data_IF_314452476814
#
_entry.id   IF_314452476814
#
_cell.length_a   1.000
_cell.length_b   1.000
_cell.length_c   1.000
_cell.angle_alpha   90.00
_cell.angle_beta   90.00
_cell.angle_gamma   90.00
#
_symmetry.space_group_name_H-M   'P 1'
#
loop_
_entity.id
_entity.type
_entity.pdbx_description
1 polymer ?
#
# COMPACT_ATOMS: atom_id res chain seq x y z
N UNK A 1 1.79 -29.60 6.46
CA UNK A 1 1.96 -28.80 5.16
C UNK A 1 1.05 -27.53 5.02
N UNK A 2 -0.16 -27.68 5.16
CA UNK A 2 -0.89 -26.66 4.72
C UNK A 2 -0.69 -25.52 5.69
N UNK A 3 -0.58 -25.62 7.50
CA UNK A 3 -0.36 -24.33 8.44
C UNK A 3 1.35 -24.23 8.04
N UNK A 4 2.14 -24.88 7.52
CA UNK A 4 3.18 -23.91 7.12
C UNK A 4 2.88 -22.72 6.26
N UNK A 5 2.09 -23.28 5.09
CA UNK A 5 1.59 -22.63 4.16
C UNK A 5 1.13 -21.23 4.61
N UNK A 6 0.12 -21.09 5.52
CA UNK A 6 -0.47 -20.49 6.65
C UNK A 6 0.43 -19.55 7.31
N UNK A 7 1.04 -19.75 7.59
CA UNK A 7 2.14 -18.80 8.72
C UNK A 7 3.01 -18.11 7.68
N UNK A 8 3.72 -18.41 6.49
CA UNK A 8 4.12 -17.85 5.41
C UNK A 8 3.31 -16.35 4.99
N UNK A 9 2.45 -17.49 4.38
CA UNK A 9 1.11 -15.91 3.65
C UNK A 9 1.10 -14.70 4.72
N UNK A 10 0.79 -15.29 5.80
CA UNK A 10 0.75 -14.39 7.09
C UNK A 10 2.10 -13.37 7.08
N UNK A 11 3.27 -14.11 6.87
CA UNK A 11 4.30 -12.75 7.09
C UNK A 11 4.19 -11.89 6.04
N UNK A 12 3.69 -12.73 5.01
CA UNK A 12 4.37 -11.99 3.56
C UNK A 12 3.50 -11.03 3.20
N UNK A 13 2.31 -10.91 3.84
CA UNK A 13 0.98 -10.17 3.93
C UNK A 13 1.58 -8.78 4.89
N UNK A 14 2.08 -9.30 6.29
CA UNK A 14 2.29 -8.35 7.06
C UNK A 14 3.36 -7.78 6.70
N UNK A 15 4.33 -8.42 6.14
CA UNK A 15 5.16 -7.54 5.16
C UNK A 15 4.39 -6.15 4.32
N UNK A 16 3.85 -6.83 3.53
CA UNK A 16 3.10 -6.20 2.55
C UNK A 16 2.37 -5.18 3.00
N UNK A 17 1.46 -5.09 3.87
CA UNK A 17 1.16 -4.27 5.34
C UNK A 17 2.39 -2.84 5.59
N UNK A 18 3.03 -3.84 5.68
CA UNK A 18 4.32 -2.40 6.09
C UNK A 18 4.68 -1.75 5.43
N UNK A 19 5.19 -2.07 3.91
CA UNK A 19 5.46 -1.71 2.97
C UNK A 19 4.65 -0.88 2.34
N UNK A 20 3.64 -0.97 2.36
CA UNK A 20 2.74 0.04 1.87
C UNK A 20 2.38 1.30 2.66
N UNK A 21 2.68 1.10 4.43
CA UNK A 21 2.80 2.03 5.33
C UNK A 21 4.08 3.05 4.89
N UNK A 22 5.52 2.38 4.60
CA UNK A 22 6.28 3.03 4.17
C UNK A 22 6.05 3.77 3.34
N UNK A 23 5.46 3.14 1.54
CA UNK A 23 5.10 4.09 0.97
C UNK A 23 4.10 5.58 0.83
N UNK A 24 2.93 4.88 1.74
CA UNK A 24 1.78 6.08 1.61
C UNK A 24 2.52 7.17 2.52
N UNK A 25 3.77 6.77 3.69
CA UNK A 25 4.30 8.14 4.40
C UNK A 25 5.42 8.78 3.34
N UNK A 26 6.40 8.19 2.59
CA UNK A 26 6.67 8.80 1.48
C UNK A 26 5.81 9.64 0.95
N UNK A 27 4.88 9.27 0.16
CA UNK A 27 3.72 10.18 -0.55
C UNK A 27 3.15 11.77 0.24
N UNK A 28 3.11 11.26 1.64
CA UNK A 28 2.42 11.65 2.24
C UNK A 28 3.50 13.39 2.63
N UNK A 29 4.83 12.92 2.95
CA UNK A 29 5.96 13.43 3.19
C UNK A 29 6.52 14.65 1.93
N UNK A 30 6.05 14.01 0.44
CA UNK A 30 6.24 14.71 -0.70
C UNK A 30 5.35 15.46 -1.12
N UNK A 31 4.06 15.17 -0.45
CA UNK A 31 3.08 16.13 -0.18
C UNK A 31 3.26 17.74 0.88
N UNK A 32 3.65 17.50 1.53
CA UNK A 32 4.48 18.45 2.80
C UNK A 32 5.05 19.51 1.31
N UNK A 33 6.18 18.74 1.30
CA UNK A 33 7.34 19.68 0.56
C UNK A 33 6.93 20.12 -0.63
N UNK A 34 5.71 19.37 -1.50
CA UNK A 34 5.22 20.42 -2.82
C UNK A 34 4.21 21.28 -2.13
N UNK A 35 3.74 21.56 -0.96
CA UNK A 35 2.70 22.31 -0.51
C UNK A 35 3.67 23.66 0.22
N UNK A 36 5.02 23.16 0.53
CA UNK A 36 6.14 24.26 1.46
C UNK A 36 6.24 25.42 -0.09
N UNK A 37 7.16 24.38 -1.19
CA UNK A 37 7.02 24.74 -2.50
C UNK A 37 6.14 25.97 -2.89
N UNK A 38 4.93 25.14 -2.87
CA UNK A 38 3.68 26.18 -3.48
C UNK A 38 3.63 27.62 -2.67
N UNK A 39 4.42 27.22 -1.52
CA UNK A 39 4.10 28.36 -0.78
C UNK A 39 4.91 29.45 -1.23
N UNK A 40 6.62 29.01 -0.92
CA UNK A 40 7.43 29.37 -1.60
C UNK A 40 7.45 30.39 -3.45
N UNK A 41 6.50 29.51 -3.93
CA UNK A 41 5.80 29.84 -5.43
C UNK A 41 5.28 31.36 -5.55
N UNK A 42 4.27 31.61 -4.35
CA UNK A 42 3.46 32.58 -4.31
C UNK A 42 4.11 33.73 -3.48
N UNK A 43 5.24 33.29 -2.72
CA UNK A 43 6.02 34.43 -2.26
C UNK A 43 6.43 35.49 -3.51
N UNK A 44 7.61 34.28 -4.07
CA UNK A 44 8.38 34.66 -5.16
C UNK A 44 7.63 35.06 -6.19
N UNK A 45 6.48 34.99 -6.35
CA UNK A 45 5.13 35.65 -7.60
C UNK A 45 4.87 37.28 -7.10
N UNK A 46 4.65 37.62 -5.60
CA UNK A 46 4.85 38.55 -5.14
C UNK A 46 5.76 39.64 -5.14
N UNK A 47 7.28 39.20 -5.01
CA UNK A 47 8.51 40.07 -5.15
C UNK A 47 8.77 40.13 -7.03
N UNK A 48 7.94 39.58 -7.49
CA UNK A 48 8.48 39.44 -9.42
C UNK A 48 10.03 38.89 -9.61
N UNK A 49 9.91 37.94 -9.26
CA UNK A 49 11.21 37.33 -9.24
C UNK A 49 11.37 35.86 -10.07
N UNK A 50 10.95 36.39 -11.96
CA UNK A 50 10.85 35.59 -12.65
C UNK A 50 11.17 34.28 -12.86
N UNK A 51 12.82 34.23 -12.66
CA UNK A 51 13.60 33.14 -12.75
C UNK A 51 13.37 31.94 -11.62
N UNK A 52 13.27 32.45 -10.32
CA UNK A 52 12.70 31.78 -8.85
C UNK A 52 11.88 31.04 -9.27
N UNK A 53 10.27 32.25 -9.79
CA UNK A 53 9.68 30.99 -10.31
C UNK A 53 9.36 30.06 -11.00
N UNK A 54 10.40 30.29 -12.15
CA UNK A 54 10.67 29.00 -13.13
C UNK A 54 11.09 28.19 -12.05
N UNK A 55 11.79 28.30 -11.10
CA UNK A 55 12.87 27.14 -10.36
C UNK A 55 11.90 26.26 -10.01
N UNK A 56 11.24 26.83 -9.08
CA UNK A 56 10.35 26.55 -7.82
C UNK A 56 9.06 25.96 -8.32
N UNK A 57 8.89 26.08 -9.53
CA UNK A 57 7.65 25.06 -10.31
C UNK A 57 8.33 24.49 -11.06
N UNK A 58 9.04 24.22 -11.36
CA UNK A 58 9.79 22.88 -12.07
C UNK A 58 10.20 22.26 -10.66
N UNK A 59 10.80 22.65 -9.47
CA UNK A 59 11.03 21.94 -8.22
C UNK A 59 9.39 21.05 -7.63
N UNK A 60 8.44 21.84 -7.56
CA UNK A 60 7.02 21.39 -7.46
C UNK A 60 6.88 20.44 -7.94
N UNK A 61 7.02 20.25 -9.83
CA UNK A 61 6.24 19.39 -10.63
C UNK A 61 7.09 18.43 -10.18
N UNK A 62 8.73 17.94 -10.11
CA UNK A 62 9.55 16.78 -9.84
C UNK A 62 8.95 16.27 -8.57
N UNK A 63 8.81 17.33 -7.44
CA UNK A 63 8.27 16.29 -6.24
C UNK A 63 6.80 15.88 -6.71
N UNK A 64 5.54 16.47 -7.38
CA UNK A 64 4.89 15.71 -7.91
C UNK A 64 5.35 13.60 -8.45
N UNK A 65 5.51 14.61 -9.63
CA UNK A 65 6.05 12.78 -10.37
C UNK A 65 6.44 11.85 -9.29
N UNK A 66 7.06 12.65 -8.13
CA UNK A 66 7.66 11.62 -7.00
C UNK A 66 6.44 10.83 -6.32
N UNK A 67 5.78 12.04 -5.53
CA UNK A 67 4.87 11.63 -5.11
C UNK A 67 3.51 10.59 -6.06
N UNK A 68 3.51 10.56 -7.04
CA UNK A 68 2.88 9.62 -7.80
C UNK A 68 3.30 8.59 -8.05
N UNK A 69 4.68 8.74 -8.18
CA UNK A 69 5.15 7.08 -7.90
C UNK A 69 5.23 6.39 -6.51
N UNK A 70 5.15 7.12 -5.55
CA UNK A 70 4.83 6.52 -4.13
C UNK A 70 3.64 6.05 -4.23
N UNK A 71 2.73 6.74 -4.87
CA UNK A 71 1.04 6.41 -4.70
C UNK A 71 0.88 4.95 -5.88
N UNK A 72 1.19 5.16 -6.83
CA UNK A 72 1.56 3.76 -7.93
C UNK A 72 1.65 2.13 -7.16
N UNK A 73 3.03 2.44 -6.46
CA UNK A 73 3.62 1.54 -5.85
C UNK A 73 2.68 1.13 -4.53
N UNK A 74 2.09 2.12 -4.01
CA UNK A 74 1.12 1.71 -2.69
C UNK A 74 -0.09 1.16 -3.35
N UNK A 75 -0.67 1.38 -4.69
CA UNK A 75 -1.47 0.58 -5.15
C UNK A 75 -1.46 -0.75 -5.96
N UNK A 76 -0.13 -0.54 -6.04
CA UNK A 76 0.39 -2.32 -6.35
C UNK A 76 0.41 -3.31 -5.02
N UNK A 77 1.09 -2.81 -3.90
CA UNK A 77 0.83 -3.41 -2.76
C UNK A 77 -0.79 -4.06 -2.03
N UNK A 78 -1.63 -3.01 -2.22
CA UNK A 78 -2.92 -3.37 -2.13
C UNK A 78 -3.59 -4.55 -3.36
N UNK A 79 -2.98 -4.52 -4.33
CA UNK A 79 -3.84 -5.65 -4.96
C UNK A 79 -2.87 -6.83 -4.47
N UNK A 80 -1.59 -6.74 -4.36
CA UNK A 80 -1.04 -8.26 -3.96
C UNK A 80 -1.51 -8.42 -2.64
N UNK A 81 -1.49 -7.23 -1.65
CA UNK A 81 -2.03 -8.13 -0.16
C UNK A 81 -3.87 -8.48 -0.54
N UNK A 82 -4.28 -7.83 -1.30
CA UNK A 82 -5.58 -8.24 -1.55
C UNK A 82 -5.70 -9.80 -2.34
N UNK A 83 -4.84 -10.28 -2.88
CA UNK A 83 -4.59 -11.21 -3.92
C UNK A 83 -3.64 -12.70 -2.99
N UNK A 84 -3.33 -12.19 -1.57
CA UNK A 84 -2.99 -13.11 -0.81
C UNK A 84 -3.59 -13.01 0.47
N UNK A 85 -4.33 -12.38 0.39
CA UNK A 85 -5.68 -12.82 1.66
C UNK A 85 -6.71 -13.72 1.36
N UNK A 86 -6.70 -13.26 -0.53
CA UNK A 86 -7.91 -14.16 -0.74
C UNK A 86 -7.45 -15.80 -0.90
N UNK A 87 -6.38 -16.00 -1.40
CA UNK A 87 -5.56 -17.18 -1.15
C UNK A 87 -5.56 -17.86 0.45
N UNK A 88 -5.36 -17.02 1.74
CA UNK A 88 -5.10 -17.11 2.45
C UNK A 88 -6.41 -17.72 3.20
N UNK A 89 -7.58 -17.12 2.71
CA UNK A 89 -9.03 -17.72 3.00
C UNK A 89 -9.26 -19.00 2.58
N UNK A 90 -8.92 -19.66 1.58
CA UNK A 90 -8.92 -20.61 0.65
C UNK A 90 -8.45 -21.80 1.44
N UNK A 91 -7.29 -21.35 2.38
CA UNK A 91 -6.25 -22.67 2.62
C UNK A 91 -6.76 -22.71 4.18
N UNK A 92 -7.46 -21.52 4.74
CA UNK A 92 -7.74 -21.45 6.04
C UNK A 92 -9.28 -22.60 5.65
N UNK A 93 -10.18 -21.89 5.01
CA UNK A 93 -11.32 -22.97 5.08
C UNK A 93 -11.01 -24.36 4.58
N UNK A 94 -9.92 -24.70 3.59
CA UNK A 94 -9.70 -25.99 3.18
C UNK A 94 -9.10 -26.76 4.29
N UNK A 95 -8.33 -26.27 5.62
CA UNK A 95 -8.20 -26.79 6.74
C UNK A 95 -9.02 -27.13 7.56
N UNK A 96 -10.14 -26.30 7.42
CA UNK A 96 -11.08 -26.40 8.78
C UNK A 96 -12.37 -27.45 8.18
N UNK A 97 -12.18 -27.72 6.75
CA UNK A 97 -13.40 -28.20 6.18
C UNK A 97 -12.25 -30.59 6.62
N UNK A 98 -10.99 -30.32 6.84
CA UNK A 98 -10.62 -31.26 6.96
C UNK A 98 -10.31 -31.78 8.17
N UNK A 99 -10.85 -31.05 9.27
CA UNK A 99 -10.91 -30.86 10.38
C UNK A 99 -12.08 -31.14 11.26
N UNK A 100 -13.23 -31.10 10.29
CA UNK A 100 -14.74 -31.90 10.07
C UNK A 100 -14.54 -32.98 10.67
N UNK A 101 -14.87 -34.09 11.61
CA UNK A 101 -15.49 -35.43 11.56
C UNK A 101 -16.70 -35.59 10.87
N UNK A 102 -16.24 -36.80 9.46
CA UNK A 102 -17.68 -37.10 8.90
C UNK A 102 -18.65 -37.76 9.95
N UNK A 103 -19.64 -37.12 10.65
CA UNK A 103 -20.65 -37.42 11.47
C UNK A 103 -21.52 -38.67 10.62
N UNK A 104 -20.98 -39.74 10.61
CA UNK A 104 -21.84 -40.76 9.80
C UNK A 104 -22.77 -40.64 10.62
N UNK A 105 -23.89 -40.46 9.52
CA UNK A 105 -25.82 -40.60 10.04
C UNK A 105 -25.51 -41.72 10.52
N UNK A 106 -26.25 -41.71 11.80
CA UNK A 106 -26.95 -42.64 12.63
C UNK A 106 -27.95 -43.33 12.14
N UNK A 107 -28.12 -44.43 11.72
CA UNK A 107 -28.95 -45.21 11.13
C UNK A 107 -30.22 -45.23 12.73
N UNK A 108 -30.48 -44.75 12.56
CA UNK A 108 -31.82 -44.98 13.57
C UNK A 108 -32.70 -46.32 12.99
N UNK A 109 -32.97 -47.56 13.87
CA UNK A 109 -33.39 -48.52 13.99
C UNK A 109 -35.13 -48.60 13.42
#
# INVERSE_FOLDING_TARGET
>A
MAQEEIIKLKAEIFDIIRQQELYVANANHLQQKRTEKLQELRDAEQKGVSEEITKIKSQAFDIMIQQEAYISETNKLQQMKTQKLQILNELEQNLEKQQVPQQAPIQQP
#
